data_IF_995094061279
#
_entry.id   IF_995094061279
#
_cell.length_a   1.000
_cell.length_b   1.000
_cell.length_c   1.000
_cell.angle_alpha   90.00
_cell.angle_beta   90.00
_cell.angle_gamma   90.00
#
_symmetry.space_group_name_H-M   'P 1'
#
loop_
_entity.id
_entity.type
_entity.pdbx_description
1 polymer ?
#
# COMPACT_ATOMS: atom_id res chain seq x y z
N UNK A 1 -41.48 9.78 26.81
CA UNK A 1 -41.58 8.91 26.19
C UNK A 1 -41.70 8.52 24.76
N UNK A 2 -40.47 8.25 24.01
CA UNK A 2 -40.71 7.78 22.87
C UNK A 2 -39.93 6.77 22.61
N UNK A 3 -39.66 5.78 22.27
CA UNK A 3 -38.80 4.92 22.24
C UNK A 3 -38.18 4.50 20.89
N UNK A 4 -37.23 4.23 20.93
CA UNK A 4 -36.08 3.90 20.16
C UNK A 4 -36.40 2.90 19.07
N UNK A 5 -36.99 3.35 17.47
CA UNK A 5 -37.21 2.29 16.88
C UNK A 5 -35.26 1.65 16.42
N UNK A 6 -35.60 0.04 17.15
CA UNK A 6 -34.80 -0.65 17.12
C UNK A 6 -34.86 -1.55 15.67
N UNK A 7 -34.57 -0.77 14.84
CA UNK A 7 -34.65 -1.91 12.95
C UNK A 7 -33.42 -3.00 12.99
N UNK A 8 -33.65 -4.41 13.10
CA UNK A 8 -32.69 -5.26 13.51
C UNK A 8 -31.72 -5.64 12.15
N UNK A 9 -31.78 -5.15 11.25
CA UNK A 9 -30.72 -5.18 9.83
C UNK A 9 -29.93 -3.70 9.47
N UNK A 10 -29.79 -3.36 10.22
CA UNK A 10 -28.23 -2.18 9.78
C UNK A 10 -28.01 -2.97 9.06
N UNK A 11 -27.14 -2.88 7.16
CA UNK A 11 -26.07 -2.73 6.90
C UNK A 11 -24.90 -2.56 7.47
N UNK A 12 -24.46 -3.52 7.03
CA UNK A 12 -22.44 -2.90 7.93
C UNK A 12 -22.03 -1.61 7.22
N UNK A 13 -22.21 -1.42 6.23
CA UNK A 13 -22.57 -0.27 5.98
C UNK A 13 -22.64 1.02 6.58
N UNK A 14 -24.18 0.61 6.88
CA UNK A 14 -24.57 1.53 7.77
C UNK A 14 -24.31 1.66 9.30
N UNK A 15 -23.97 0.70 10.05
CA UNK A 15 -23.15 0.82 11.13
C UNK A 15 -21.50 1.66 11.11
N UNK A 16 -21.07 0.55 10.40
CA UNK A 16 -19.44 2.20 9.62
C UNK A 16 -19.86 3.35 9.73
N UNK A 17 -20.93 3.97 9.12
CA UNK A 17 -21.52 5.48 8.85
C UNK A 17 -21.61 5.86 10.10
N UNK A 18 -22.54 5.57 10.81
CA UNK A 18 -22.94 6.02 12.23
C UNK A 18 -21.43 6.14 12.88
N UNK A 19 -20.54 5.00 12.85
CA UNK A 19 -19.28 4.49 13.90
C UNK A 19 -18.49 6.12 13.79
N UNK A 20 -18.27 6.36 11.79
CA UNK A 20 -17.69 7.74 11.31
C UNK A 20 -18.01 8.94 11.76
N UNK A 21 -19.63 9.21 11.82
CA UNK A 21 -20.33 9.97 12.15
C UNK A 21 -19.88 10.69 13.51
N UNK A 22 -19.66 9.31 14.47
CA UNK A 22 -19.94 9.29 16.10
C UNK A 22 -18.40 9.85 16.31
N UNK A 23 -17.22 9.37 15.88
CA UNK A 23 -16.11 9.32 16.16
C UNK A 23 -15.38 10.79 15.10
N UNK A 24 -16.19 11.38 14.78
CA UNK A 24 -16.23 12.71 13.56
C UNK A 24 -14.96 13.96 14.82
N UNK A 25 -14.11 14.09 14.18
CA UNK A 25 -13.05 14.72 15.16
C UNK A 25 -12.44 14.39 16.31
N UNK A 26 -12.44 13.25 16.70
CA UNK A 26 -11.78 12.66 17.57
C UNK A 26 -11.00 11.38 17.15
N UNK A 27 -11.07 10.93 16.30
CA UNK A 27 -9.87 9.78 15.17
C UNK A 27 -8.40 10.21 16.04
N UNK A 28 -7.70 11.49 15.96
CA UNK A 28 -6.57 11.63 16.57
C UNK A 28 -6.37 11.22 18.26
N UNK A 29 -7.41 11.02 18.99
CA UNK A 29 -7.33 10.31 20.23
C UNK A 29 -7.94 9.01 20.02
N UNK A 30 -8.64 8.21 19.30
CA UNK A 30 -8.98 7.22 19.10
C UNK A 30 -8.44 6.22 18.61
N UNK A 31 -7.97 6.22 17.76
CA UNK A 31 -7.25 5.37 16.90
C UNK A 31 -5.83 5.04 17.98
N UNK A 32 -5.14 5.75 18.99
CA UNK A 32 -4.14 5.54 19.42
C UNK A 32 -4.62 4.73 20.81
N UNK A 33 -5.85 4.62 21.37
CA UNK A 33 -7.01 3.97 22.09
C UNK A 33 -6.75 2.69 21.68
N UNK A 34 -7.07 2.45 20.30
CA UNK A 34 -7.33 1.38 19.70
C UNK A 34 -5.71 0.64 19.05
N UNK A 35 -4.73 0.81 19.79
CA UNK A 35 -3.64 0.73 19.54
C UNK A 35 -2.22 1.33 18.06
N UNK A 36 -3.42 2.08 17.62
CA UNK A 36 -2.81 2.72 16.48
C UNK A 36 -2.13 3.97 16.53
N UNK A 37 -0.74 4.13 16.52
CA UNK A 37 0.11 5.20 16.47
C UNK A 37 -0.15 6.18 15.68
N UNK A 38 -0.94 7.09 15.62
CA UNK A 38 -1.24 8.16 14.98
C UNK A 38 0.26 9.46 14.63
N UNK A 39 0.80 9.56 13.94
CA UNK A 39 1.43 10.52 14.04
C UNK A 39 1.20 11.99 14.00
N UNK A 40 1.78 13.07 14.29
CA UNK A 40 1.55 13.91 14.33
C UNK A 40 1.46 14.82 12.84
N UNK A 41 0.32 16.19 12.43
CA UNK A 41 0.11 16.61 10.88
C UNK A 41 1.98 16.67 10.23
N UNK A 42 1.70 16.10 9.46
CA UNK A 42 2.81 15.76 8.67
C UNK A 42 3.60 15.25 8.61
N UNK A 43 3.62 14.57 9.59
CA UNK A 43 4.07 13.24 9.72
C UNK A 43 3.78 11.72 9.50
N UNK A 44 5.10 10.95 9.60
CA UNK A 44 4.18 9.72 9.21
C UNK A 44 4.64 8.27 10.24
N UNK A 45 4.04 7.28 10.67
CA UNK A 45 3.90 6.34 11.54
C UNK A 45 3.91 5.10 10.76
N UNK A 46 3.84 4.47 11.54
CA UNK A 46 3.50 2.45 11.74
C UNK A 46 2.46 2.39 10.61
N UNK A 47 2.82 1.57 9.94
CA UNK A 47 1.26 1.36 9.39
C UNK A 47 0.66 -0.34 10.16
N UNK A 48 -0.64 0.03 10.51
CA UNK A 48 -1.02 -0.71 11.01
C UNK A 48 -1.31 -2.53 10.49
N UNK A 49 -1.24 -1.70 9.21
CA UNK A 49 -2.00 -3.04 7.84
C UNK A 49 -0.40 -3.82 7.42
N UNK A 50 0.40 -3.37 7.31
CA UNK A 50 1.39 -3.34 6.71
C UNK A 50 2.40 -3.80 7.37
N UNK A 51 2.43 -3.52 8.47
CA UNK A 51 4.01 -3.42 9.59
C UNK A 51 5.12 -2.81 8.94
N UNK A 52 4.60 -1.45 8.32
CA UNK A 52 5.84 -0.59 7.82
C UNK A 52 6.09 0.54 9.23
N UNK A 53 7.17 0.75 9.12
CA UNK A 53 7.84 1.56 10.35
C UNK A 53 7.01 3.06 10.15
N UNK A 54 7.19 3.61 8.82
CA UNK A 54 6.89 5.09 8.46
C UNK A 54 5.77 4.98 7.28
N UNK A 55 5.25 4.52 6.97
CA UNK A 55 3.96 3.91 6.24
C UNK A 55 2.73 4.18 6.50
N UNK A 56 2.17 5.13 7.34
CA UNK A 56 1.13 5.37 8.11
C UNK A 56 1.00 7.03 7.56
N UNK A 57 0.02 7.64 6.83
CA UNK A 57 -0.14 8.70 6.33
C UNK A 57 -1.23 9.03 7.24
N UNK A 58 -1.92 9.92 8.39
CA UNK A 58 -2.86 10.03 8.46
C UNK A 58 -3.44 11.40 7.95
N UNK A 59 -4.19 11.49 7.16
CA UNK A 59 -4.59 12.43 6.14
C UNK A 59 -6.32 13.17 6.65
N UNK A 60 -6.27 13.37 7.65
CA UNK A 60 -7.57 14.13 8.52
C UNK A 60 -7.82 15.42 8.37
N UNK A 61 -7.95 15.58 7.44
CA UNK A 61 -8.23 17.07 7.04
C UNK A 61 -9.93 16.93 6.90
N UNK A 62 -11.02 16.60 6.59
CA UNK A 62 -12.57 16.22 7.17
C UNK A 62 -13.20 15.56 8.37
N UNK A 63 -11.64 15.28 9.26
CA UNK A 63 -12.34 14.57 10.26
C UNK A 63 -12.98 13.51 10.56
N UNK A 64 -12.87 12.81 8.95
CA UNK A 64 -13.45 11.53 9.29
C UNK A 64 -12.57 10.18 9.44
N UNK A 65 -11.62 10.40 9.65
CA UNK A 65 -10.07 9.64 10.29
C UNK A 65 -9.76 9.10 8.94
N UNK A 66 -9.31 9.61 8.30
CA UNK A 66 -9.10 9.54 6.84
C UNK A 66 -7.41 9.53 6.83
N UNK A 67 -7.22 8.13 5.87
CA UNK A 67 -5.28 8.00 6.29
C UNK A 67 -5.03 7.16 4.85
N UNK A 68 -3.99 6.95 4.72
CA UNK A 68 -3.06 5.50 3.48
C UNK A 68 -2.04 5.74 3.94
N UNK A 69 -1.92 4.11 3.63
CA UNK A 69 -0.47 3.39 3.60
C UNK A 69 0.26 3.80 2.14
N UNK A 70 1.53 4.10 2.65
CA UNK A 70 2.63 4.35 1.27
C UNK A 70 2.64 3.06 0.47
N UNK A 71 2.46 2.09 1.23
CA UNK A 71 3.05 0.54 0.80
C UNK A 71 1.80 0.22 -0.14
N UNK A 72 1.80 0.16 -1.52
CA UNK A 72 1.14 -1.01 -3.10
C UNK A 72 -0.01 -0.64 -2.67
N UNK A 73 -0.66 -0.68 -3.58
CA UNK A 73 -1.56 -0.75 -4.32
C UNK A 73 -1.75 -2.55 -4.10
N UNK A 74 -2.59 -2.98 -3.50
CA UNK A 74 -2.94 -4.30 -3.57
C UNK A 74 -3.88 -4.70 -4.28
N UNK A 75 -3.99 -5.38 -5.56
CA UNK A 75 -3.36 -6.38 -5.11
C UNK A 75 -2.22 -6.26 -6.27
N UNK A 76 -1.04 -6.88 -5.40
CA UNK A 76 0.42 -6.97 -6.02
C UNK A 76 0.39 -7.71 -7.22
N UNK A 77 0.58 -6.20 -8.73
CA UNK A 77 0.67 -6.74 -10.02
C UNK A 77 1.80 -7.14 -10.56
N UNK A 78 2.61 -8.10 -10.14
CA UNK A 78 4.54 -8.03 -10.66
C UNK A 78 4.52 -7.96 -12.18
N UNK A 79 3.09 -8.61 -12.84
CA UNK A 79 3.34 -8.55 -14.59
C UNK A 79 3.22 -7.56 -15.17
N UNK A 80 2.85 -6.04 -14.31
CA UNK A 80 2.20 -4.77 -14.50
C UNK A 80 3.08 -3.85 -14.51
N UNK A 81 3.63 -4.17 -12.76
CA UNK A 81 4.96 -2.92 -12.65
C UNK A 81 6.53 -3.75 -11.78
N UNK A 82 7.30 -2.77 -12.58
CA UNK A 82 8.52 -3.55 -12.59
C UNK A 82 9.30 -3.67 -10.73
N UNK A 83 9.08 -2.81 -10.01
CA UNK A 83 9.11 -2.86 -8.74
C UNK A 83 8.59 -4.15 -7.76
N UNK A 84 7.04 -4.24 -8.56
CA UNK A 84 6.59 -5.64 -8.46
C UNK A 84 6.50 -6.62 -8.58
N UNK A 85 7.31 -6.75 -9.64
CA UNK A 85 8.32 -8.13 -10.37
C UNK A 85 9.52 -8.31 -9.48
N UNK A 86 10.43 -7.30 -8.90
CA UNK A 86 11.27 -7.12 -8.10
C UNK A 86 10.79 -7.72 -6.48
N UNK A 87 9.73 -7.36 -6.08
CA UNK A 87 9.73 -7.69 -4.56
C UNK A 87 9.69 -9.32 -4.73
N UNK A 88 8.52 -9.84 -5.31
CA UNK A 88 7.89 -11.31 -6.07
C UNK A 88 9.62 -12.35 -5.90
N UNK A 89 10.64 -11.63 -6.88
CA UNK A 89 11.61 -12.10 -7.36
C UNK A 89 12.50 -12.34 -5.96
N UNK A 90 12.73 -10.66 -4.70
CA UNK A 90 13.36 -11.53 -3.35
C UNK A 90 12.58 -12.39 -2.83
N UNK A 91 11.59 -12.22 -2.24
CA UNK A 91 10.74 -13.43 -1.95
C UNK A 91 10.60 -14.65 -2.45
N UNK A 92 10.67 -15.00 -3.37
CA UNK A 92 10.84 -16.33 -3.89
C UNK A 92 12.40 -17.13 -3.71
N UNK A 93 13.36 -16.16 -3.56
CA UNK A 93 14.75 -16.43 -3.20
C UNK A 93 15.12 -16.35 -2.14
N UNK A 94 14.14 -15.79 -1.10
CA UNK A 94 13.87 -16.15 0.13
C UNK A 94 15.37 -14.85 0.47
N UNK A 95 15.23 -13.61 -0.08
CA UNK A 95 16.02 -12.64 -0.05
C UNK A 95 15.69 -11.67 1.16
N UNK A 96 15.38 -11.63 2.26
CA UNK A 96 15.27 -10.77 3.02
C UNK A 96 15.05 -9.15 3.51
N UNK A 97 15.64 -8.58 2.43
CA UNK A 97 15.87 -7.19 2.63
C UNK A 97 15.94 -6.24 0.98
N UNK A 98 14.35 -6.45 0.42
CA UNK A 98 14.33 -5.75 -0.75
C UNK A 98 14.65 -4.09 -0.30
N UNK A 99 15.61 -3.34 -1.70
CA UNK A 99 15.45 -2.38 -1.63
C UNK A 99 14.23 -1.63 -1.66
N UNK A 100 14.32 -0.43 -1.10
CA UNK A 100 13.52 0.42 -1.39
C UNK A 100 12.82 0.87 -2.52
N UNK A 101 11.55 1.43 -3.14
CA UNK A 101 11.16 1.37 -4.84
C UNK A 101 12.39 2.96 -5.21
N UNK A 102 12.35 3.80 -3.89
CA UNK A 102 13.40 4.84 -4.70
C UNK A 102 15.11 3.91 -5.27
N UNK A 103 15.30 3.28 -4.04
CA UNK A 103 16.66 3.20 -4.05
C UNK A 103 16.92 2.17 -5.06
N UNK A 104 15.52 1.27 -5.57
CA UNK A 104 15.63 0.26 -6.43
C UNK A 104 15.47 1.02 -8.28
N UNK A 105 14.91 2.61 -8.05
CA UNK A 105 14.83 3.11 -8.72
C UNK A 105 16.27 4.02 -9.51
N UNK A 106 17.30 4.07 -8.70
CA UNK A 106 17.92 4.64 -9.00
C UNK A 106 19.30 3.71 -9.05
N UNK A 107 18.70 2.54 -9.01
CA UNK A 107 19.71 1.23 -9.17
C UNK A 107 19.56 1.06 -10.69
N UNK A 108 18.47 1.08 -11.46
CA UNK A 108 18.05 0.29 -12.51
C UNK A 108 18.84 0.92 -13.92
N UNK A 109 19.25 2.42 -13.94
CA UNK A 109 20.42 2.86 -15.00
C UNK A 109 21.73 1.85 -15.02
N UNK A 110 22.44 1.76 -14.05
CA UNK A 110 23.46 1.46 -13.45
C UNK A 110 23.08 -0.09 -13.90
N UNK A 111 22.04 -1.13 -13.81
CA UNK A 111 22.41 -2.17 -13.82
C UNK A 111 21.96 -2.41 -15.77
N UNK A 112 21.52 -1.76 -15.94
CA UNK A 112 20.76 -1.29 -17.28
C UNK A 112 22.26 -1.40 -18.49
N UNK A 113 23.18 -0.59 -17.51
CA UNK A 113 24.41 -0.10 -18.68
C UNK A 113 25.43 -1.48 -18.03
N UNK A 114 25.38 -1.93 -17.09
CA UNK A 114 26.43 -3.44 -16.47
C UNK A 114 25.82 -4.52 -17.73
N UNK A 115 24.37 -4.46 -18.35
CA UNK A 115 24.25 -5.52 -19.21
C UNK A 115 23.95 -5.03 -20.45
N UNK A 116 24.27 -3.66 -20.47
CA UNK A 116 24.52 -3.27 -22.25
C UNK A 116 23.39 -2.81 -22.88
N UNK A 117 21.99 -2.76 -21.82
CA UNK A 117 20.73 -2.70 -22.31
C UNK A 117 20.24 -0.88 -22.63
N UNK A 118 19.57 -0.35 -23.33
CA UNK A 118 19.08 0.78 -23.40
C UNK A 118 18.21 0.88 -22.47
N UNK A 119 18.25 2.27 -21.29
CA UNK A 119 17.35 2.08 -20.70
C UNK A 119 16.62 3.89 -20.90
N UNK A 120 15.19 3.58 -20.83
CA UNK A 120 14.24 4.33 -21.66
C UNK A 120 13.38 4.91 -20.03
N UNK A 121 13.30 5.90 -20.02
CA UNK A 121 12.33 5.90 -18.92
C UNK A 121 10.94 7.42 -19.17
N UNK A 122 9.44 6.81 -19.38
CA UNK A 122 8.56 7.33 -20.38
C UNK A 122 7.26 7.41 -18.78
N UNK A 123 7.06 9.13 -18.68
CA UNK A 123 6.40 9.59 -17.66
C UNK A 123 4.57 9.26 -18.52
N UNK A 124 3.63 8.54 -18.05
CA UNK A 124 2.32 8.28 -18.63
C UNK A 124 1.67 8.74 -17.67
N UNK A 125 -0.11 8.95 -17.71
CA UNK A 125 -1.20 9.27 -17.14
C UNK A 125 -1.28 8.24 -15.88
N UNK A 126 -0.19 7.25 -16.18
CA UNK A 126 -0.49 5.96 -15.11
C UNK A 126 0.92 5.61 -14.24
N UNK A 127 1.57 6.46 -14.11
CA UNK A 127 3.09 6.71 -13.74
C UNK A 127 4.10 6.61 -14.51
N UNK A 128 5.18 5.40 -14.34
CA UNK A 128 6.43 5.50 -15.06
C UNK A 128 6.05 3.77 -16.25
N UNK A 129 6.39 4.18 -17.53
CA UNK A 129 6.90 3.19 -18.02
C UNK A 129 8.06 2.52 -18.65
N UNK A 130 8.42 1.87 -18.17
CA UNK A 130 10.10 1.54 -18.92
C UNK A 130 10.27 0.23 -20.12
N UNK A 131 11.58 0.35 -20.89
CA UNK A 131 11.57 -0.23 -21.73
C UNK A 131 12.15 -1.59 -21.27
N UNK A 132 11.63 -2.37 -20.05
CA UNK A 132 12.10 -3.60 -19.39
C UNK A 132 10.77 -4.37 -19.52
N UNK A 133 11.23 -5.43 -19.96
CA UNK A 133 10.27 -7.10 -20.24
C UNK A 133 10.71 -8.16 -19.05
N UNK A 134 9.66 -8.53 -18.84
CA UNK A 134 10.06 -9.68 -18.02
C UNK A 134 10.40 -11.08 -18.64
N UNK A 135 11.27 -11.42 -18.51
CA UNK A 135 12.48 -12.50 -19.33
C UNK A 135 11.44 -14.19 -19.03
N UNK A 136 11.57 -15.31 -19.79
CA UNK A 136 10.53 -16.20 -19.67
C UNK A 136 10.90 -17.24 -18.22
N UNK A 137 11.67 -16.88 -18.02
CA UNK A 137 12.22 -17.70 -16.48
C UNK A 137 11.66 -17.01 -15.43
N UNK A 138 10.66 -15.47 -15.54
CA UNK A 138 9.85 -15.02 -14.72
C UNK A 138 9.00 -15.83 -14.08
N UNK A 139 8.51 -16.97 -14.92
CA UNK A 139 7.31 -17.29 -14.94
C UNK A 139 7.87 -18.51 -13.33
N UNK A 140 8.72 -19.10 -13.23
CA UNK A 140 9.09 -19.77 -12.18
C UNK A 140 9.16 -19.32 -10.96
N UNK A 141 9.30 -17.73 -10.76
CA UNK A 141 9.01 -17.68 -9.48
C UNK A 141 8.21 -16.37 -9.39
N UNK A 142 7.32 -15.95 -10.32
CA UNK A 142 6.03 -15.33 -10.67
C UNK A 142 4.76 -15.82 -9.84
N UNK A 143 3.79 -15.18 -9.13
CA UNK A 143 3.13 -15.83 -8.52
C UNK A 143 1.32 -16.27 -10.06
N UNK A 144 1.00 -17.08 -9.41
CA UNK A 144 0.20 -17.81 -10.52
C UNK A 144 -1.49 -16.94 -10.76
N UNK A 145 -1.69 -16.16 -9.63
CA UNK A 145 -2.33 -15.41 -9.87
C UNK A 145 -2.47 -14.55 -8.68
N UNK A 146 -2.65 -12.97 -9.13
CA UNK A 146 -2.54 -12.00 -7.76
C UNK A 146 -2.78 -12.36 -6.43
N UNK A 147 -1.42 -12.32 -5.52
CA UNK A 147 -1.88 -13.14 -4.37
C UNK A 147 -2.96 -12.34 -3.24
N UNK A 148 -4.66 -12.20 -3.41
CA UNK A 148 -5.59 -11.67 -2.50
C UNK A 148 -4.85 -12.56 -1.12
N UNK A 149 -3.72 -12.02 -0.28
CA UNK A 149 -3.38 -12.01 0.85
C UNK A 149 -4.68 -11.97 1.71
N UNK A 150 -5.65 -12.81 2.10
CA UNK A 150 -6.25 -12.89 3.48
C UNK A 150 -5.24 -12.86 4.53
N UNK A 151 -5.25 -11.57 4.98
CA UNK A 151 -4.71 -11.36 6.81
C UNK A 151 -6.08 -10.16 6.71
#
# INVERSE_FOLDING_TARGET
MSQGNHNPKSRPIDVIRAVKQSAANYWQNLLPACGVDVPAKGKHGACPICGGTDRFHFIDDNHNGDWHCRQNIIPRAPRMYLYHAYLSFMEAHGFERPLTLTKFGESIPKIMLEYRKEYRKVRTKKGYSYNVELSEEAEEWLPSVPELRNS
#
